data_IF_629795105026
#
_entry.id   IF_629795105026
#
_cell.length_a   1.000
_cell.length_b   1.000
_cell.length_c   1.000
_cell.angle_alpha   90.00
_cell.angle_beta   90.00
_cell.angle_gamma   90.00
#
_symmetry.space_group_name_H-M   'P 1'
#
loop_
_entity.id
_entity.type
_entity.pdbx_description
1 polymer ?
#
# COMPACT_ATOMS: atom_id res chain seq x y z
N UNK A 1 21.23 13.42 -29.74
CA UNK A 1 21.42 12.12 -28.50
C UNK A 1 21.12 10.85 -28.69
N UNK A 2 23.13 10.36 -28.61
CA UNK A 2 22.97 9.20 -29.16
C UNK A 2 23.12 7.72 -27.79
N UNK A 3 22.15 8.07 -26.81
CA UNK A 3 22.45 7.01 -25.50
C UNK A 3 21.46 6.33 -26.18
N UNK A 4 21.98 4.65 -26.04
CA UNK A 4 20.85 3.46 -26.32
C UNK A 4 19.86 3.62 -25.54
N UNK A 5 18.43 3.06 -26.09
CA UNK A 5 17.65 3.26 -26.02
C UNK A 5 17.31 1.91 -25.01
N UNK A 6 16.81 1.52 -24.12
CA UNK A 6 16.20 -0.02 -23.27
C UNK A 6 15.16 -0.51 -23.68
N UNK A 7 14.07 -1.40 -23.22
CA UNK A 7 13.12 -1.56 -23.63
C UNK A 7 12.54 -1.32 -22.23
N UNK A 8 11.26 -1.59 -22.52
CA UNK A 8 10.36 -1.03 -21.17
C UNK A 8 10.45 -1.92 -19.91
N UNK A 9 10.76 -3.27 -20.42
CA UNK A 9 10.90 -4.58 -19.38
C UNK A 9 12.37 -4.84 -19.21
N UNK A 10 13.35 -4.07 -19.22
CA UNK A 10 14.30 -3.62 -19.22
C UNK A 10 15.01 -2.72 -18.12
N UNK A 11 14.09 -1.36 -17.89
CA UNK A 11 13.79 -0.70 -17.08
C UNK A 11 13.11 -0.94 -15.92
N UNK A 12 11.75 -1.47 -16.18
CA UNK A 12 11.55 -1.97 -14.79
C UNK A 12 12.16 -3.05 -14.41
N UNK A 13 12.87 -3.96 -14.85
CA UNK A 13 13.54 -4.94 -14.36
C UNK A 13 14.87 -3.97 -13.42
N UNK A 14 15.16 -2.88 -13.87
CA UNK A 14 16.26 -2.56 -13.29
C UNK A 14 15.96 -1.71 -11.64
N UNK A 15 14.20 -0.72 -11.89
CA UNK A 15 13.57 -0.17 -11.08
C UNK A 15 13.59 -1.29 -9.95
N UNK A 16 13.22 -2.75 -10.38
CA UNK A 16 13.26 -3.83 -9.35
C UNK A 16 13.81 -4.08 -8.77
N UNK A 17 14.97 -4.34 -9.38
CA UNK A 17 16.26 -4.72 -8.79
C UNK A 17 16.84 -3.60 -7.72
N UNK A 18 16.46 -2.34 -8.10
CA UNK A 18 17.09 -1.15 -7.42
C UNK A 18 15.77 -1.27 -5.54
N UNK A 19 14.70 -1.30 -5.73
CA UNK A 19 14.20 -1.22 -5.09
C UNK A 19 14.07 -2.51 -3.92
N UNK A 20 14.42 -3.89 -4.59
CA UNK A 20 14.45 -5.00 -3.76
C UNK A 20 15.83 -5.01 -3.13
N UNK A 21 16.81 -4.27 -3.12
CA UNK A 21 17.79 -3.84 -2.37
C UNK A 21 17.54 -3.09 -1.29
N UNK A 22 16.57 -1.34 -1.52
CA UNK A 22 16.70 -1.08 -0.77
C UNK A 22 15.58 -1.20 0.56
N UNK A 23 14.22 -2.08 -0.42
CA UNK A 23 13.03 -2.05 0.69
C UNK A 23 13.16 -3.97 0.91
N UNK A 24 13.73 -4.78 0.50
CA UNK A 24 13.60 -6.27 1.10
C UNK A 24 14.21 -6.06 2.23
N UNK A 25 12.66 -7.15 2.97
CA UNK A 25 12.80 -7.63 4.33
C UNK A 25 12.79 -6.13 5.37
N UNK A 26 12.26 -5.16 4.54
CA UNK A 26 11.90 -3.92 5.90
C UNK A 26 10.74 -4.05 5.84
N UNK A 27 10.25 -3.43 7.05
CA UNK A 27 8.26 -3.36 7.27
C UNK A 27 8.47 -2.29 7.56
N UNK A 28 7.49 -0.77 7.65
CA UNK A 28 7.36 0.12 8.11
C UNK A 28 6.20 0.00 8.82
N UNK A 29 5.76 0.56 9.99
CA UNK A 29 4.89 1.57 10.51
C UNK A 29 4.25 2.57 10.10
N UNK A 30 3.04 2.51 9.97
CA UNK A 30 2.66 3.73 9.04
C UNK A 30 1.43 3.62 9.23
N UNK A 31 0.94 5.53 9.45
CA UNK A 31 -0.54 5.49 9.61
C UNK A 31 -1.10 6.28 8.73
N UNK A 32 -2.44 5.78 8.27
CA UNK A 32 -2.77 6.69 6.97
C UNK A 32 -4.60 6.98 6.96
N UNK A 33 -5.08 7.33 6.64
CA UNK A 33 -7.17 7.18 6.41
C UNK A 33 -7.34 6.45 5.10
N UNK A 34 -8.05 5.57 5.03
CA UNK A 34 -9.06 4.54 4.07
C UNK A 34 -9.74 5.59 3.42
N UNK A 35 -9.13 6.37 1.85
CA UNK A 35 -10.33 6.51 1.54
C UNK A 35 -11.14 5.55 0.08
N UNK A 36 -10.52 4.95 -0.37
CA UNK A 36 -11.02 3.49 -0.93
C UNK A 36 -10.50 2.35 -1.08
N UNK A 37 -12.06 1.79 -1.02
CA UNK A 37 -11.58 0.14 -0.45
C UNK A 37 -12.42 -0.65 -1.50
N UNK A 38 -11.79 -1.90 -2.14
CA UNK A 38 -12.28 -3.01 -2.87
C UNK A 38 -12.06 -4.08 -2.58
N UNK A 39 -12.69 -5.26 -2.55
CA UNK A 39 -12.46 -6.27 -2.39
C UNK A 39 -12.74 -6.93 -3.71
N UNK A 40 -11.71 -7.68 -4.37
CA UNK A 40 -11.90 -8.73 -5.60
C UNK A 40 -10.68 -9.72 -5.62
N UNK A 41 -11.99 -10.38 -5.79
CA UNK A 41 -11.22 -12.72 -5.81
C UNK A 41 -10.58 -12.51 -4.07
N UNK A 42 -11.22 -11.82 -3.21
CA UNK A 42 -11.00 -11.99 -1.62
C UNK A 42 -10.00 -11.09 -1.38
N UNK A 43 -9.01 -11.03 -2.51
CA UNK A 43 -8.07 -9.43 -1.66
C UNK A 43 -8.66 -8.18 -1.43
N UNK A 44 -7.75 -7.18 -0.51
CA UNK A 44 -8.96 -6.23 -0.44
C UNK A 44 -7.12 -4.97 -0.64
N UNK A 45 -8.32 -4.34 -1.89
CA UNK A 45 -7.50 -3.10 -2.60
C UNK A 45 -7.86 -1.44 -1.69
N UNK A 46 -6.71 -1.38 -0.93
CA UNK A 46 -7.06 0.22 -0.47
C UNK A 46 -6.50 1.13 -1.09
N UNK A 47 -7.14 1.95 -0.90
CA UNK A 47 -6.31 3.58 -1.42
C UNK A 47 -6.30 4.41 0.15
N UNK A 48 -4.84 4.45 0.15
CA UNK A 48 -4.54 5.66 1.39
C UNK A 48 -4.04 7.00 1.36
N UNK A 49 -4.31 7.62 2.07
CA UNK A 49 -4.07 8.79 2.30
C UNK A 49 -3.33 9.32 3.21
N UNK A 50 -2.59 10.53 2.96
CA UNK A 50 -2.08 11.45 4.63
C UNK A 50 -2.90 12.64 3.94
N UNK A 51 -3.73 13.40 4.70
CA UNK A 51 -4.06 14.96 4.57
C UNK A 51 -2.97 15.85 5.41
N UNK A 52 -3.25 16.57 4.76
CA UNK A 52 -2.43 17.98 5.20
C UNK A 52 -3.11 18.56 6.65
N UNK A 53 -2.02 19.24 7.14
CA UNK A 53 -2.71 20.01 8.52
C UNK A 53 -3.84 20.59 8.07
N UNK A 54 -4.35 20.75 7.55
CA UNK A 54 -5.78 21.36 7.15
C UNK A 54 -7.15 20.35 7.21
N UNK A 55 -6.78 19.30 6.84
CA UNK A 55 -7.72 18.07 6.68
C UNK A 55 -7.89 18.08 5.05
N UNK A 56 -7.25 18.90 4.13
CA UNK A 56 -8.19 18.80 2.93
C UNK A 56 -7.58 18.40 1.59
N UNK A 57 -6.10 18.91 1.41
CA UNK A 57 -5.26 18.29 0.50
C UNK A 57 -4.73 17.29 0.72
N UNK A 58 -4.56 16.04 -0.27
CA UNK A 58 -3.21 14.80 0.14
C UNK A 58 -1.86 15.37 0.11
N UNK A 59 -1.35 14.98 1.12
CA UNK A 59 0.12 15.09 0.97
C UNK A 59 0.97 13.77 0.83
N UNK A 60 0.15 12.67 1.08
CA UNK A 60 0.83 11.32 0.45
C UNK A 60 -0.10 10.60 0.18
N UNK A 61 0.20 9.68 -0.74
CA UNK A 61 -1.44 9.03 -1.30
C UNK A 61 -0.63 7.49 -1.51
N UNK A 62 -1.27 6.19 -1.02
CA UNK A 62 -0.50 4.99 -2.03
C UNK A 62 -1.40 4.04 -2.14
N UNK A 63 -1.06 3.10 -2.95
CA UNK A 63 -2.12 2.00 -3.12
C UNK A 63 -1.62 1.11 -2.19
N UNK A 64 -2.41 0.10 -1.72
CA UNK A 64 -2.37 -1.15 -0.82
C UNK A 64 -2.77 -1.97 -0.89
N UNK A 65 -2.40 -3.18 -0.46
CA UNK A 65 -3.44 -4.73 -0.48
C UNK A 65 -2.87 -5.69 0.28
N UNK A 66 -4.16 -6.08 1.06
CA UNK A 66 -4.22 -7.03 2.01
C UNK A 66 -4.61 -8.58 1.06
N UNK A 67 -3.81 -9.44 1.08
CA UNK A 67 -3.76 -10.50 0.30
C UNK A 67 -5.24 -11.60 0.88
N UNK A 68 -5.99 -12.11 0.07
CA UNK A 68 -6.93 -12.84 0.97
C UNK A 68 -6.50 -13.92 1.72
N UNK A 69 -5.59 -14.76 1.75
CA UNK A 69 -5.10 -15.31 2.57
C UNK A 69 -4.59 -14.79 3.90
N UNK A 70 -4.76 -13.25 4.19
CA UNK A 70 -5.03 -12.73 5.15
C UNK A 70 -5.61 -12.17 5.59
N UNK A 71 -6.54 -11.51 4.77
CA UNK A 71 -7.46 -10.63 5.16
C UNK A 71 -8.36 -11.01 5.76
N UNK A 72 -9.39 -12.01 6.07
CA UNK A 72 -9.83 -12.47 7.40
C UNK A 72 -9.70 -12.50 8.42
N UNK A 73 -7.82 -12.76 8.47
CA UNK A 73 -7.58 -12.67 10.39
C UNK A 73 -7.37 -11.27 10.30
N UNK A 74 -6.97 -10.82 9.58
CA UNK A 74 -6.36 -9.25 10.31
C UNK A 74 -7.45 -8.25 9.92
N UNK A 75 -8.50 -8.76 9.26
CA UNK A 75 -9.79 -7.58 9.23
C UNK A 75 -10.60 -8.08 10.78
N UNK A 76 -10.35 -9.53 11.26
CA UNK A 76 -11.26 -9.77 12.18
C UNK A 76 -10.61 -9.35 13.33
N UNK A 77 -9.40 -9.74 13.59
CA UNK A 77 -8.29 -9.19 14.31
C UNK A 77 -8.54 -7.17 14.88
N UNK A 78 -8.56 -6.67 13.87
CA UNK A 78 -8.93 -5.47 13.31
C UNK A 78 -10.12 -4.55 14.31
N UNK A 79 -11.12 -5.54 13.80
CA UNK A 79 -12.72 -5.76 14.59
C UNK A 79 -12.40 -5.69 16.52
N UNK A 80 -11.64 -6.98 16.59
CA UNK A 80 -11.73 -7.01 17.83
C UNK A 80 -10.88 -5.93 19.20
N UNK A 81 -10.00 -5.44 17.87
CA UNK A 81 -8.67 -4.45 18.81
C UNK A 81 -9.70 -3.29 18.98
N UNK A 82 -10.33 -2.65 17.47
CA UNK A 82 -10.72 -1.94 17.63
C UNK A 82 -12.20 -1.43 17.78
N UNK A 83 -13.36 -2.34 17.64
CA UNK A 83 -14.23 -1.95 18.02
C UNK A 83 -15.32 -1.63 16.05
N UNK A 84 -14.22 -1.65 15.24
CA UNK A 84 -14.42 -0.38 13.96
C UNK A 84 -13.82 -1.98 12.92
N UNK A 85 -14.43 -1.68 11.64
CA UNK A 85 -14.67 -2.65 10.37
C UNK A 85 -13.63 -1.93 10.26
N UNK A 86 -12.66 -2.42 8.91
CA UNK A 86 -11.78 -1.46 8.01
C UNK A 86 -13.05 -1.01 6.93
N UNK A 87 -13.12 0.34 6.43
CA UNK A 87 -13.86 1.04 5.73
C UNK A 87 -13.46 2.02 5.43
N UNK A 88 -14.07 2.71 4.45
CA UNK A 88 -13.46 3.72 3.78
C UNK A 88 -13.76 4.78 5.18
N UNK A 89 -12.93 5.86 5.40
CA UNK A 89 -12.58 7.42 6.35
C UNK A 89 -12.33 6.41 7.43
N UNK A 90 -11.77 5.35 7.79
CA UNK A 90 -11.13 5.10 9.46
C UNK A 90 -9.75 5.30 8.95
N UNK A 91 -9.41 5.82 10.23
CA UNK A 91 -7.47 6.07 10.36
C UNK A 91 -7.25 4.64 10.86
N UNK A 92 -6.05 3.93 10.53
CA UNK A 92 -5.14 3.10 10.79
C UNK A 92 -3.74 3.60 10.99
N UNK A 93 -3.61 2.29 12.06
CA UNK A 93 -2.13 2.48 11.97
C UNK A 93 -1.74 0.59 11.46
N UNK A 94 -0.99 0.97 10.66
CA UNK A 94 -0.43 -0.80 10.03
C UNK A 94 0.71 -0.69 9.29
N UNK A 95 1.59 -1.90 9.90
CA UNK A 95 2.66 -2.46 9.55
C UNK A 95 2.50 -2.66 7.80
N UNK A 96 4.03 -2.48 7.14
CA UNK A 96 3.74 -2.77 5.61
C UNK A 96 5.21 -3.09 5.06
N UNK A 97 4.62 -3.79 3.96
CA UNK A 97 5.74 -3.85 3.04
C UNK A 97 5.66 -3.09 2.05
N UNK A 98 6.64 -2.66 1.60
CA UNK A 98 6.92 -2.11 0.29
C UNK A 98 7.31 -2.52 -0.81
N UNK A 99 6.17 -2.64 -2.44
CA UNK A 99 6.83 -3.62 -3.71
C UNK A 99 6.89 -3.21 -4.92
N UNK A 100 6.76 -3.22 -5.59
CA UNK A 100 7.04 -2.61 -7.23
C UNK A 100 6.59 -3.84 -7.85
N UNK A 101 5.59 -3.34 -8.91
CA UNK A 101 5.30 -4.13 -9.86
C UNK A 101 5.37 -3.58 -10.75
N UNK A 102 5.81 -4.64 -11.54
CA UNK A 102 6.14 -4.30 -13.14
C UNK A 102 5.21 -4.04 -13.75
#
# INVERSE_FOLDING_TARGET
MDAPAISLSALAKHISNVFRKEFSFERYWVTAEIIGMKISKGHCYLQLVEKDERGVMPKAEFRAMIWSSMFDVLHRRFMIETGTRLQEQVQILCKVEVQFHE
#
